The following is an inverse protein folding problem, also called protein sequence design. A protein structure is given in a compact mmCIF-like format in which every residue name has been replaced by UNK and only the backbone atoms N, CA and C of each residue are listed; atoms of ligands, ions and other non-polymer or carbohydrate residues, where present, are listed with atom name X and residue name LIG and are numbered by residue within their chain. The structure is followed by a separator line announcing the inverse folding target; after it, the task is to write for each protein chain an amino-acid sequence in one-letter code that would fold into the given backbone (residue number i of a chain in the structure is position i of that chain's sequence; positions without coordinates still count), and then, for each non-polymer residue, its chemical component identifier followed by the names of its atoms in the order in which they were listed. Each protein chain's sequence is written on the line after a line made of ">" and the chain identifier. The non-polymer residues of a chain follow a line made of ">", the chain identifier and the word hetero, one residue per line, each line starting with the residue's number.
data_IF_116119511114
#
_entry.id   IF_116119511114
#
_cell.length_a   1.000
_cell.length_b   1.000
_cell.length_c   1.000
_cell.angle_alpha   90.00
_cell.angle_beta   90.00
_cell.angle_gamma   90.00
#
_symmetry.space_group_name_H-M   'P 1'
#
loop_
_entity.id
_entity.type
_entity.pdbx_description
1 polymer ?
#
# COMPACT_ATOMS: atom_id res chain seq x y z
N UNK A 1 6.70 -20.77 17.57
CA UNK A 1 5.22 -20.30 16.83
C UNK A 1 4.88 -20.20 15.64
N UNK A 2 3.60 -20.69 15.58
CA UNK A 2 3.14 -20.94 14.46
C UNK A 2 3.25 -19.30 13.63
N UNK A 3 3.82 -18.96 12.33
CA UNK A 3 3.22 -17.49 11.40
C UNK A 3 2.61 -17.95 10.49
N UNK A 4 0.87 -17.35 9.82
CA UNK A 4 0.14 -17.50 8.79
C UNK A 4 0.34 -16.60 8.02
N UNK A 5 0.46 -16.96 6.44
CA UNK A 5 0.34 -15.30 5.71
C UNK A 5 -1.34 -15.64 5.40
N UNK A 6 -2.28 -14.38 5.76
CA UNK A 6 -3.08 -14.81 5.30
C UNK A 6 -3.68 -13.42 3.91
N UNK A 7 -3.86 -13.78 3.06
CA UNK A 7 -4.46 -13.27 2.10
C UNK A 7 -5.49 -12.41 1.78
N UNK A 8 -5.91 -10.95 2.19
CA UNK A 8 -7.06 -10.57 2.37
C UNK A 8 -7.62 -9.96 1.41
N UNK A 9 -8.81 -10.33 0.61
CA UNK A 9 -9.30 -9.93 -1.15
C UNK A 9 -10.23 -9.44 -0.79
N UNK A 10 -10.51 -7.91 -1.11
CA UNK A 10 -11.60 -6.89 -1.25
C UNK A 10 -12.31 -7.45 -2.58
N UNK A 11 -13.67 -7.88 -1.61
CA UNK A 11 -14.69 -8.65 -2.67
C UNK A 11 -15.64 -7.23 -3.64
N UNK A 12 -15.31 -6.12 -3.43
CA UNK A 12 -15.88 -5.07 -4.24
C UNK A 12 -14.77 -4.56 -5.06
N UNK A 13 -13.77 -5.38 -5.38
CA UNK A 13 -12.60 -4.76 -6.26
C UNK A 13 -12.95 -5.35 -7.53
N UNK A 14 -13.03 -4.26 -8.71
CA UNK A 14 -13.24 -4.87 -10.01
C UNK A 14 -12.15 -4.70 -10.85
N UNK A 15 -12.45 -5.51 -12.12
CA UNK A 15 -11.30 -5.31 -12.92
C UNK A 15 -11.36 -3.70 -13.87
N UNK A 16 -12.16 -3.00 -13.78
CA UNK A 16 -12.70 -1.45 -13.96
C UNK A 16 -12.62 -0.46 -13.12
N UNK A 17 -11.51 -0.75 -11.96
CA UNK A 17 -11.09 0.30 -11.22
C UNK A 17 -10.12 0.90 -11.32
N UNK A 18 -10.58 2.78 -11.39
CA UNK A 18 -10.06 3.83 -12.05
C UNK A 18 -8.85 3.85 -11.95
N UNK A 19 -7.49 4.00 -12.24
CA UNK A 19 -6.45 3.74 -12.68
C UNK A 19 -5.81 5.32 -12.64
N UNK A 20 -5.12 5.69 -11.63
CA UNK A 20 -4.48 7.22 -11.96
C UNK A 20 -3.51 7.05 -11.61
N UNK A 21 -3.00 7.85 -12.89
CA UNK A 21 -0.80 8.25 -12.70
C UNK A 21 -0.89 9.11 -11.51
N UNK A 22 0.12 8.84 -10.38
CA UNK A 22 0.50 9.87 -9.25
C UNK A 22 2.20 9.60 -9.38
N UNK A 23 2.47 10.81 -8.91
CA UNK A 23 4.21 11.36 -8.87
C UNK A 23 4.22 10.03 -7.22
N UNK A 24 4.87 9.47 -6.80
CA UNK A 24 5.16 8.68 -5.64
C UNK A 24 6.53 9.15 -4.73
N UNK A 25 6.21 10.12 -4.23
CA UNK A 25 7.29 10.75 -2.88
C UNK A 25 7.85 9.91 -1.90
N UNK A 26 8.97 9.91 -1.93
CA UNK A 26 9.34 9.40 -0.64
C UNK A 26 9.37 10.55 0.41
N UNK A 27 8.96 10.58 1.72
CA UNK A 27 8.70 11.52 2.49
C UNK A 27 10.13 10.57 4.16
N UNK A 28 11.02 11.24 4.19
CA UNK A 28 11.84 10.60 5.33
C UNK A 28 10.68 10.81 6.79
N UNK A 29 9.53 11.60 7.16
CA UNK A 29 8.45 11.49 8.23
C UNK A 29 7.89 10.64 8.35
N UNK A 30 7.57 9.67 7.28
CA UNK A 30 6.56 8.48 7.46
C UNK A 30 7.92 7.36 7.82
N UNK A 31 8.32 7.22 8.69
CA UNK A 31 8.67 5.63 9.44
C UNK A 31 8.51 4.48 9.04
N UNK A 32 9.50 3.87 8.19
CA UNK A 32 8.73 2.49 8.32
C UNK A 32 8.65 1.36 9.36
N UNK A 33 8.06 1.11 10.23
CA UNK A 33 8.34 0.09 11.74
C UNK A 33 8.53 -1.13 10.84
N UNK A 34 9.49 -1.71 12.20
CA UNK A 34 9.98 -2.98 12.08
C UNK A 34 8.61 -4.20 11.43
N UNK A 35 7.39 -4.08 12.14
CA UNK A 35 5.88 -4.91 11.54
C UNK A 35 5.73 -4.50 10.34
N UNK A 36 5.91 -3.67 9.47
CA UNK A 36 5.71 -3.07 8.18
C UNK A 36 6.83 -4.29 7.41
N UNK A 37 7.93 -3.66 7.65
CA UNK A 37 9.21 -5.11 6.80
C UNK A 37 8.68 -6.61 7.04
N UNK A 38 8.23 -6.15 8.36
CA UNK A 38 7.86 -8.19 8.58
C UNK A 38 6.88 -8.42 8.09
N UNK A 39 6.35 -7.64 7.10
CA UNK A 39 4.66 -7.86 6.51
C UNK A 39 3.67 -7.82 7.71
N UNK A 40 3.53 -7.65 8.80
CA UNK A 40 2.53 -8.00 10.16
C UNK A 40 1.60 -6.58 9.74
N UNK A 41 2.13 -5.63 9.32
CA UNK A 41 1.38 -4.37 8.87
C UNK A 41 1.58 -4.38 7.51
N UNK A 42 0.49 -3.28 6.55
CA UNK A 42 0.91 -2.81 5.17
C UNK A 42 1.55 -1.48 5.61
N UNK A 43 2.51 -1.31 4.99
CA UNK A 43 3.11 0.26 4.81
C UNK A 43 1.76 1.69 5.14
N UNK A 44 2.13 2.15 5.95
CA UNK A 44 1.45 3.60 5.47
C UNK A 44 1.73 4.62 4.40
N UNK A 45 0.98 5.61 3.82
CA UNK A 45 0.63 6.29 3.49
C UNK A 45 -0.01 6.93 2.96
N UNK A 46 0.61 8.67 2.52
CA UNK A 46 -0.21 9.82 2.71
C UNK A 46 -0.54 9.85 1.18
N UNK A 47 -2.33 10.28 0.87
CA UNK A 47 -3.09 10.44 -0.28
C UNK A 47 -3.95 11.16 0.25
N UNK A 48 -4.33 12.32 -0.85
CA UNK A 48 -5.24 13.31 -0.75
C UNK A 48 -6.61 12.51 -0.94
N UNK A 49 -8.02 12.99 -0.22
CA UNK A 49 -9.27 12.57 0.04
C UNK A 49 -9.80 12.28 -1.43
N UNK A 50 -9.12 13.12 -2.21
CA UNK A 50 -9.75 13.56 -3.94
C UNK A 50 -9.36 12.21 -4.44
N UNK A 51 -7.99 11.83 -4.47
CA UNK A 51 -7.39 10.93 -4.82
C UNK A 51 -7.98 9.22 -4.30
N UNK A 52 -8.25 9.13 -3.76
CA UNK A 52 -8.73 7.83 -2.73
C UNK A 52 -10.60 7.63 -2.74
N UNK A 53 -11.03 9.13 -3.06
CA UNK A 53 -12.41 8.86 -3.52
C UNK A 53 -12.61 8.68 -5.32
N UNK A 54 -11.75 8.87 -6.15
CA UNK A 54 -11.02 8.83 -7.18
C UNK A 54 -11.09 7.24 -7.74
N UNK A 55 -10.50 7.17 -6.96
CA UNK A 55 -9.82 5.38 -6.88
C UNK A 55 -11.17 4.63 -5.86
N UNK A 56 -11.85 4.68 -5.53
CA UNK A 56 -13.09 4.13 -4.89
C UNK A 56 -12.55 3.34 -3.55
N UNK A 57 -11.24 3.48 -3.08
CA UNK A 57 -10.87 2.99 -2.27
C UNK A 57 -11.17 2.89 -1.04
N UNK A 58 -12.95 2.38 -0.73
CA UNK A 58 -13.19 2.23 0.72
C UNK A 58 -12.87 1.91 2.25
N UNK A 59 -11.73 0.56 1.61
CA UNK A 59 -11.01 0.01 2.94
C UNK A 59 -9.78 0.88 2.95
N UNK A 60 -9.36 2.13 2.68
CA UNK A 60 -7.93 3.02 2.50
C UNK A 60 -7.21 2.27 2.08
N UNK A 61 -6.82 1.32 1.06
CA UNK A 61 -5.76 0.21 1.08
C UNK A 61 -5.53 0.34 -1.07
N UNK A 62 -4.31 1.02 -1.15
CA UNK A 62 -4.28 1.81 -2.40
C UNK A 62 -3.24 0.78 -2.73
N UNK A 63 -2.69 0.54 -4.29
CA UNK A 63 -1.94 0.01 -5.06
C UNK A 63 -1.16 0.82 -5.73
N UNK A 64 -0.02 0.88 -5.47
CA UNK A 64 1.30 1.93 -6.61
C UNK A 64 2.18 0.48 -7.24
N UNK A 65 1.25 1.19 -8.45
CA UNK A 65 1.98 0.08 -9.52
C UNK A 65 3.44 0.79 -10.35
N UNK A 66 4.43 0.54 -9.87
CA UNK A 66 5.99 1.17 -10.81
C UNK A 66 6.34 0.16 -12.00
N UNK A 67 7.18 0.97 -13.11
CA UNK A 67 7.23 0.70 -14.17
C UNK A 67 8.78 0.60 -14.21
N UNK A 68 10.03 -0.42 -13.67
CA UNK A 68 10.85 -0.23 -13.78
C UNK A 68 11.77 -0.87 -14.73
N UNK A 69 12.52 -0.97 -15.70
CA UNK A 69 13.20 -1.55 -17.14
C UNK A 69 12.11 -2.93 -17.35
N UNK A 70 11.48 -2.29 -17.41
CA UNK A 70 10.06 -3.34 -17.95
C UNK A 70 9.55 -4.41 -17.33
N UNK A 71 9.55 -4.57 -16.08
CA UNK A 71 9.48 -4.84 -14.82
C UNK A 71 8.20 -4.00 -14.17
N UNK A 72 7.17 -4.85 -13.46
CA UNK A 72 5.71 -4.21 -12.55
C UNK A 72 6.32 -4.32 -11.25
N UNK A 73 6.61 -3.21 -10.56
CA UNK A 73 6.48 -3.26 -9.40
C UNK A 73 5.38 -3.10 -8.57
N UNK A 74 4.92 -3.48 -7.70
CA UNK A 74 3.39 -3.14 -7.04
C UNK A 74 3.79 -2.73 -5.77
N UNK A 75 3.58 -1.86 -4.90
CA UNK A 75 3.62 -1.79 -3.34
C UNK A 75 1.88 -0.72 -2.83
N UNK A 76 1.96 -2.31 -1.90
CA UNK A 76 0.24 -2.22 -1.42
C UNK A 76 0.59 -1.14 -0.15
N UNK A 77 -0.07 -0.17 0.23
CA UNK A 77 0.30 0.43 1.37
C UNK A 77 -1.29 0.93 1.98
N UNK A 78 -1.49 1.27 3.29
CA UNK A 78 -2.91 1.86 3.56
C UNK A 78 -2.57 3.35 3.33
N UNK A 79 -3.30 3.93 3.12
CA UNK A 79 -3.61 5.59 2.63
C UNK A 79 -4.31 6.35 3.82
N UNK A 80 -3.35 6.44 4.14
CA UNK A 80 -4.18 7.97 5.34
C UNK A 80 -4.58 9.61 4.65
N UNK A 81 -5.66 9.77 4.75
CA UNK A 81 -5.81 10.98 4.35
C UNK A 81 -4.91 12.54 4.84
N UNK A 82 -4.66 12.90 4.22
CA UNK A 82 -3.76 14.04 4.69
C UNK A 82 -4.36 15.55 3.59
N UNK A 83 -4.78 16.16 3.69
CA UNK A 83 -5.04 17.34 2.78
C UNK A 83 -4.17 18.33 2.34
N UNK A 84 -2.76 18.23 2.59
CA UNK A 84 -1.42 18.90 2.23
C UNK A 84 -0.91 18.05 0.85
N UNK A 85 -1.45 16.85 1.26
CA UNK A 85 -0.47 16.07 -0.52
C UNK A 85 -1.98 16.59 -1.83
N UNK A 86 -0.69 16.99 -2.65
CA UNK A 86 -1.39 17.26 -4.12
C UNK A 86 -2.26 15.64 -4.26
N UNK A 87 -3.64 16.25 -5.31
CA UNK A 87 -4.49 14.75 -5.63
C UNK A 87 -3.46 14.39 -6.59
N UNK A 88 -2.32 14.90 -7.31
CA UNK A 88 -1.93 13.64 -8.29
C UNK A 88 -0.13 13.24 -7.46
N UNK A 89 -0.10 13.69 -6.10
CA UNK A 89 0.98 12.99 -5.74
C UNK A 89 0.49 11.60 -4.13
N UNK A 90 1.62 10.85 -4.09
CA UNK A 90 1.21 9.95 -3.03
C UNK A 90 2.65 10.29 -2.14
N UNK A 91 2.56 10.59 -1.08
CA UNK A 91 3.69 10.10 -0.32
C UNK A 91 4.23 8.92 0.69
N UNK A 92 4.92 8.31 0.15
CA UNK A 92 5.17 7.15 0.93
C UNK A 92 6.62 6.98 1.83
N UNK A 93 6.87 6.24 3.33
CA UNK A 93 8.52 6.21 3.34
C UNK A 93 9.70 6.08 2.43
N UNK A 94 10.95 7.42 2.57
CA UNK A 94 11.51 6.91 2.07
C UNK A 94 12.48 5.69 1.88
N UNK A 95 12.21 5.35 2.82
CA UNK A 95 13.18 3.53 2.86
C UNK A 95 12.39 2.68 2.04
N UNK A 96 11.04 2.68 1.97
CA UNK A 96 10.08 1.79 0.72
C UNK A 96 10.17 1.93 -0.43
N UNK A 97 10.58 3.42 -0.76
CA UNK A 97 11.08 4.00 -2.36
C UNK A 97 11.90 3.50 -2.43
N UNK A 98 12.98 3.95 -1.72
CA UNK A 98 14.28 3.48 -2.11
C UNK A 98 14.74 2.09 -2.34
N UNK A 99 14.07 1.06 -0.76
CA UNK A 99 14.36 0.03 -1.44
C UNK A 99 13.79 -0.99 -2.42
N UNK A 100 12.28 -0.52 -2.84
CA UNK A 100 11.49 -1.14 -3.96
C UNK A 100 12.19 -0.45 -5.40
N UNK A 101 12.37 0.69 -5.61
CA UNK A 101 12.47 1.72 -7.03
C UNK A 101 13.68 1.78 -6.99
N UNK A 102 14.57 2.42 -5.80
CA UNK A 102 15.85 2.79 -5.57
C UNK A 102 15.86 4.15 -6.28
N UNK A 103 14.94 5.04 -5.87
CA UNK A 103 14.49 6.45 -5.92
C UNK A 103 14.10 6.85 -4.92
N UNK A 104 13.91 8.47 -5.03
CA UNK A 104 13.49 9.00 -3.86
C UNK A 104 12.09 9.46 -4.48
N UNK A 105 11.93 9.73 -5.65
CA UNK A 105 10.51 9.69 -6.43
C UNK A 105 9.96 9.38 -7.44
N UNK A 106 9.21 8.69 -8.23
CA UNK A 106 8.97 7.85 -9.19
C UNK A 106 7.54 7.70 -9.40
N UNK A 107 7.11 7.80 -10.88
CA UNK A 107 5.81 8.13 -11.31
C UNK A 107 5.05 6.68 -10.81
N UNK A 108 4.04 6.25 -10.79
CA UNK A 108 3.36 5.44 -10.25
C UNK A 108 1.99 5.71 -10.60
N UNK A 109 1.67 4.15 -11.25
CA UNK A 109 -0.58 4.09 -11.12
C UNK A 109 -0.62 3.60 -9.86
N UNK A 110 -1.68 4.45 -9.42
CA UNK A 110 -2.49 4.03 -8.39
C UNK A 110 -3.67 3.78 -8.80
N UNK A 111 -3.72 2.70 -8.07
CA UNK A 111 -5.14 1.48 -8.11
C UNK A 111 -5.78 1.39 -6.53
N UNK A 112 -7.30 0.92 -6.68
CA UNK A 112 -7.32 -0.12 -5.23
C UNK A 112 -6.79 -0.98 -5.32
N UNK A 113 -6.53 -1.55 -3.96
CA UNK A 113 -6.04 -3.23 -3.76
C UNK A 113 -6.94 -4.24 -4.01
N UNK A 114 -6.69 -5.34 -4.98
CA UNK A 114 -7.70 -6.16 -4.98
C UNK A 114 -7.48 -7.21 -3.88
N UNK A 115 -6.24 -7.37 -3.55
CA UNK A 115 -5.63 -8.44 -2.97
C UNK A 115 -4.37 -8.00 -1.87
N UNK A 116 -3.97 -8.12 -0.70
CA UNK A 116 -3.13 -8.02 0.14
C UNK A 116 -2.50 -9.23 0.82
N UNK A 117 -0.97 -9.30 1.47
CA UNK A 117 -1.30 -10.07 2.20
C UNK A 117 -0.67 -9.30 3.73
N UNK A 118 -1.19 -10.41 4.60
CA UNK A 118 -0.77 -9.82 6.02
C UNK A 118 -0.03 -10.93 6.39
N UNK A 119 1.04 -10.93 7.49
CA UNK A 119 1.56 -12.07 8.11
C UNK A 119 0.81 -11.85 9.59
N UNK A 120 0.21 -13.03 10.39
CA UNK A 120 -0.33 -13.13 11.69
C UNK A 120 0.01 -14.42 12.48
N UNK A 121 0.51 -14.02 13.45
CA UNK A 121 1.50 -14.35 14.41
C UNK A 121 0.29 -15.13 16.02
N UNK A 122 0.78 -16.43 16.14
CA UNK A 122 -0.42 -16.48 17.77
C UNK A 122 0.05 -15.84 18.50
N UNK A 123 -1.01 -15.33 19.14
CA UNK A 123 -2.51 -15.84 19.41
C UNK A 123 -3.49 -15.68 18.72
N UNK A 124 -3.09 -13.93 17.65
CA UNK A 124 -4.17 -13.99 16.70
C UNK A 124 -4.13 -14.91 15.81
N UNK A 125 -3.27 -15.38 15.45
CA UNK A 125 -3.20 -16.78 13.91
C UNK A 125 -4.49 -17.67 14.67
N UNK A 126 -4.43 -18.03 16.03
CA UNK A 126 -5.17 -18.88 16.74
C UNK A 126 -6.56 -19.33 17.06
N UNK A 127 -7.12 -17.27 16.76
CA UNK A 127 -8.71 -16.82 16.67
C UNK A 127 -8.88 -17.36 15.42
N UNK A 128 -8.31 -16.69 14.21
CA UNK A 128 -8.80 -16.92 12.96
C UNK A 128 -8.65 -18.38 12.48
N UNK A 129 -8.50 -19.13 13.05
CA UNK A 129 -8.23 -20.34 12.73
C UNK A 129 -9.53 -21.62 13.35
N UNK A 130 -9.64 -20.74 14.74
CA UNK A 130 -10.49 -21.62 15.77
C UNK A 130 -10.03 -22.22 16.71
N UNK A 131 -8.97 -22.10 16.90
CA UNK A 131 -8.08 -22.58 18.02
C UNK A 131 -8.53 -22.52 19.36
#
# INVERSE_FOLDING_TARGET
>A
MVEFKIVVGDPRSHALDPIVKVKAKGLPDINLSAEEKERKRLPVCKASRKLLEKLRAELGIITLRFRKDDKKVNITCRAVIDDNVPEDEVHLSLELIGEKIGAEEAEAEAFRAKTWQITVTSPQADQLIGL
#
